data_IF_775258761477
#
_entry.id   IF_775258761477
#
_cell.length_a   1.000
_cell.length_b   1.000
_cell.length_c   1.000
_cell.angle_alpha   90.00
_cell.angle_beta   90.00
_cell.angle_gamma   90.00
#
_symmetry.space_group_name_H-M   'P 1'
#
loop_
_entity.id
_entity.type
_entity.pdbx_description
1 polymer ?
#
# COMPACT_ATOMS: atom_id res chain seq x y z
N UNK A 1 31.90 -0.64 26.19
CA UNK A 1 30.68 0.11 25.49
C UNK A 1 31.14 -0.83 23.68
N UNK A 2 32.24 -0.81 23.38
CA UNK A 2 32.51 -1.62 22.10
C UNK A 2 31.42 -2.95 21.81
N UNK A 3 31.25 -3.86 22.80
CA UNK A 3 30.25 -4.90 22.52
C UNK A 3 28.66 -4.96 22.42
N UNK A 4 28.45 -3.63 23.04
CA UNK A 4 26.94 -3.53 22.99
C UNK A 4 26.35 -2.42 22.05
N UNK A 5 27.02 -1.77 21.37
CA UNK A 5 26.75 -1.11 20.09
C UNK A 5 27.08 -2.03 19.07
N UNK A 6 27.99 -2.62 19.14
CA UNK A 6 27.79 -3.68 18.05
C UNK A 6 26.96 -4.43 17.84
N UNK A 7 26.10 -4.93 19.20
CA UNK A 7 25.25 -5.75 18.91
C UNK A 7 23.83 -5.27 18.80
N UNK A 8 23.66 -3.88 19.27
CA UNK A 8 22.80 -2.63 18.68
C UNK A 8 22.44 -2.98 17.02
N UNK A 9 23.58 -2.34 16.59
CA UNK A 9 23.69 -2.33 15.08
C UNK A 9 23.85 -3.74 14.49
N UNK A 10 23.76 -4.90 14.90
CA UNK A 10 23.93 -5.96 14.48
C UNK A 10 22.48 -6.28 14.17
N UNK A 11 21.66 -5.85 15.12
CA UNK A 11 20.28 -6.35 15.85
C UNK A 11 19.69 -5.47 14.59
N UNK A 12 19.92 -4.49 14.41
CA UNK A 12 19.20 -3.14 13.82
C UNK A 12 19.68 -3.54 12.31
N UNK A 13 20.53 -4.19 12.12
CA UNK A 13 21.42 -4.55 10.34
C UNK A 13 20.51 -5.83 10.08
N UNK A 14 20.31 -7.03 11.10
CA UNK A 14 19.55 -8.09 10.74
C UNK A 14 17.80 -7.61 10.46
N UNK A 15 17.24 -6.95 11.30
CA UNK A 15 16.11 -6.10 10.80
C UNK A 15 15.67 -5.50 9.48
N UNK A 16 16.72 -4.54 9.36
CA UNK A 16 16.39 -4.06 8.23
C UNK A 16 16.67 -4.87 6.87
N UNK A 17 17.71 -5.43 6.82
CA UNK A 17 17.79 -6.31 6.18
C UNK A 17 16.61 -7.80 5.66
N UNK A 18 16.23 -8.52 7.17
CA UNK A 18 14.66 -8.62 6.80
C UNK A 18 13.85 -8.48 5.61
N UNK A 19 13.51 -7.07 5.98
CA UNK A 19 12.76 -6.01 5.07
C UNK A 19 13.02 -6.17 4.44
N UNK A 20 14.37 -6.04 3.68
CA UNK A 20 14.77 -5.51 2.47
C UNK A 20 14.73 -6.81 1.28
N UNK A 21 14.85 -8.08 2.00
CA UNK A 21 14.35 -9.51 1.89
C UNK A 21 13.38 -9.84 1.38
N UNK A 22 12.54 -9.16 1.92
CA UNK A 22 11.04 -9.75 1.83
C UNK A 22 10.38 -8.72 0.93
N UNK A 23 10.52 -7.58 0.67
CA UNK A 23 10.61 -6.20 -0.51
C UNK A 23 11.15 -7.05 -1.68
N UNK A 24 12.31 -7.36 -1.09
CA UNK A 24 12.94 -8.33 -2.87
C UNK A 24 11.83 -9.68 -3.51
N UNK A 25 11.77 -10.03 -2.63
CA UNK A 25 10.82 -11.43 -2.79
C UNK A 25 9.98 -10.92 -3.42
N UNK A 26 9.31 -10.18 -2.30
CA UNK A 26 7.85 -9.37 -3.06
C UNK A 26 7.95 -8.90 -5.02
N UNK A 27 8.64 -8.42 -4.71
CA UNK A 27 9.23 -7.63 -6.35
C UNK A 27 9.13 -9.24 -7.21
N UNK A 28 9.74 -9.70 -6.88
CA UNK A 28 10.18 -11.25 -7.57
C UNK A 28 9.56 -11.77 -8.23
N UNK A 29 8.65 -11.83 -7.36
CA UNK A 29 6.83 -13.27 -7.38
C UNK A 29 6.00 -12.21 -7.89
N UNK A 30 6.22 -10.85 -7.97
CA UNK A 30 5.20 -10.07 -8.78
C UNK A 30 5.25 -9.80 -10.49
N UNK A 31 6.77 -10.05 -10.75
CA UNK A 31 7.95 -10.00 -11.57
C UNK A 31 7.54 -11.23 -12.73
N UNK A 32 7.65 -12.19 -12.02
CA UNK A 32 7.76 -13.56 -12.46
C UNK A 32 6.19 -14.18 -12.86
N UNK A 33 5.11 -13.47 -12.67
CA UNK A 33 3.96 -13.81 -12.94
C UNK A 33 3.52 -12.20 -13.94
N UNK A 34 3.99 -11.30 -13.45
CA UNK A 34 2.94 -10.15 -14.54
C UNK A 34 4.09 -9.76 -15.46
N UNK A 35 5.16 -10.27 -15.66
CA UNK A 35 6.47 -9.53 -16.46
C UNK A 35 7.10 -8.27 -16.19
N UNK A 36 5.77 -7.43 -15.02
CA UNK A 36 6.38 -6.32 -15.56
C UNK A 36 7.16 -5.50 -13.89
N UNK A 37 8.29 -5.25 -13.89
CA UNK A 37 8.91 -4.50 -12.44
C UNK A 37 8.38 -3.55 -12.22
N UNK A 38 7.77 -4.18 -11.15
CA UNK A 38 6.82 -3.14 -10.24
C UNK A 38 7.30 -2.38 -9.16
N UNK A 39 8.37 -1.34 -9.37
CA UNK A 39 9.02 -0.55 -8.71
C UNK A 39 7.97 -0.07 -7.89
N UNK A 40 6.75 0.42 -7.26
CA UNK A 40 5.55 0.80 -6.60
C UNK A 40 5.36 -0.37 -5.38
N UNK A 41 5.93 -1.27 -5.20
CA UNK A 41 5.75 -2.53 -4.61
C UNK A 41 6.19 -1.81 -3.19
N UNK A 42 7.70 -1.15 -2.87
CA UNK A 42 8.12 -0.79 -1.87
C UNK A 42 7.44 0.73 -1.73
N UNK A 43 6.89 1.55 -1.97
CA UNK A 43 5.78 2.57 -1.99
C UNK A 43 4.60 2.19 -1.21
N UNK A 44 3.88 0.61 -1.54
CA UNK A 44 2.77 0.48 -1.11
C UNK A 44 3.19 -0.33 0.66
N UNK A 45 4.63 -0.46 0.64
CA UNK A 45 4.80 -1.30 2.15
C UNK A 45 4.94 0.32 3.08
N UNK A 46 5.70 0.92 2.57
CA UNK A 46 5.53 2.56 2.92
C UNK A 46 4.42 3.29 3.43
N UNK A 47 3.36 3.07 2.58
CA UNK A 47 2.17 3.76 2.51
C UNK A 47 1.46 2.70 3.78
N UNK A 48 1.54 1.40 3.81
CA UNK A 48 0.99 0.52 5.20
C UNK A 48 1.74 1.07 6.21
N UNK A 49 2.96 1.10 6.05
CA UNK A 49 3.87 1.33 8.06
C UNK A 49 3.52 2.92 8.03
N UNK A 50 3.14 3.96 7.73
CA UNK A 50 2.53 4.97 7.26
C UNK A 50 0.68 5.24 7.87
N UNK A 51 0.13 4.28 7.18
CA UNK A 51 -1.02 4.10 7.54
C UNK A 51 -1.14 3.80 8.77
N UNK A 52 -0.37 2.50 9.01
CA UNK A 52 -0.71 2.27 10.28
C UNK A 52 0.04 3.45 11.12
N UNK A 53 0.95 4.04 11.50
CA UNK A 53 1.49 5.28 12.10
C UNK A 53 0.10 6.40 12.17
N UNK A 54 -0.49 6.34 11.22
CA UNK A 54 -1.82 7.48 11.22
C UNK A 54 -3.17 6.94 12.12
N UNK A 55 -3.09 5.52 12.07
CA UNK A 55 -3.96 4.84 12.95
C UNK A 55 -3.82 4.96 14.16
N UNK A 56 -1.97 4.79 14.74
CA UNK A 56 -2.04 4.92 16.20
C UNK A 56 -2.17 6.35 16.51
N UNK A 57 -1.76 7.59 15.38
CA UNK A 57 -1.82 9.07 15.99
C UNK A 57 -3.83 9.06 15.81
N UNK A 58 -4.43 7.90 15.91
CA UNK A 58 -6.13 8.40 16.04
C UNK A 58 -6.40 9.78 15.24
N UNK A 59 -6.02 9.23 14.05
CA UNK A 59 -6.22 9.84 12.42
C UNK A 59 -6.99 9.58 11.59
N UNK A 60 -7.67 9.63 10.80
CA UNK A 60 -8.20 9.08 9.99
C UNK A 60 -6.71 8.90 8.30
N UNK A 61 -6.08 7.89 7.75
CA UNK A 61 -5.01 8.34 7.34
C UNK A 61 -5.64 8.07 5.94
N UNK A 62 -4.67 9.62 5.28
CA UNK A 62 -5.37 9.54 3.70
C UNK A 62 -5.12 8.67 2.67
N UNK A 63 -4.32 7.51 2.86
CA UNK A 63 -4.63 6.38 2.31
C UNK A 63 -5.97 6.16 1.78
N UNK A 64 -6.91 6.41 3.07
CA UNK A 64 -8.13 5.97 2.88
C UNK A 64 -9.04 7.15 1.49
N UNK A 65 -8.73 8.39 1.34
CA UNK A 65 -8.84 9.50 0.31
C UNK A 65 -8.11 8.77 -1.15
N UNK A 66 -7.31 8.50 -0.80
CA UNK A 66 -6.63 7.70 -2.21
C UNK A 66 -7.35 6.64 -2.09
N UNK A 67 -7.60 5.70 -2.02
CA UNK A 67 -8.00 4.20 -2.01
C UNK A 67 -9.60 4.89 -2.83
N UNK A 68 -10.61 6.11 -1.76
CA UNK A 68 -11.49 6.23 -2.92
C UNK A 68 -11.27 6.59 -4.17
N UNK A 69 -9.97 7.72 -4.40
CA UNK A 69 -9.80 8.46 -5.78
C UNK A 69 -9.42 7.28 -6.56
N UNK A 70 -8.93 6.38 -6.59
CA UNK A 70 -8.51 5.13 -7.25
C UNK A 70 -9.44 4.75 -7.73
N UNK A 71 -10.52 3.96 -6.48
CA UNK A 71 -11.80 3.51 -6.97
C UNK A 71 -12.32 4.02 -7.93
N UNK A 72 -12.60 5.27 -7.68
CA UNK A 72 -13.87 6.35 -8.70
C UNK A 72 -12.97 6.35 -9.97
N UNK A 73 -11.58 6.39 -10.18
CA UNK A 73 -10.63 6.60 -11.70
C UNK A 73 -11.14 5.03 -12.15
N UNK A 74 -10.60 4.43 -11.45
CA UNK A 74 -10.99 2.53 -11.78
C UNK A 74 -11.88 2.47 -12.35
N UNK A 75 -13.15 2.94 -11.57
CA UNK A 75 -14.74 2.69 -12.45
C UNK A 75 -14.91 3.56 -12.96
N UNK A 76 -14.49 4.58 -13.17
CA UNK A 76 -15.09 5.80 -14.81
C UNK A 76 -14.35 5.03 -15.84
N UNK A 77 -13.19 4.46 -16.06
CA UNK A 77 -12.13 3.92 -17.13
C UNK A 77 -12.65 2.96 -17.16
N UNK A 78 -13.29 2.25 -16.27
CA UNK A 78 -14.19 0.57 -16.15
C UNK A 78 -15.62 0.55 -17.54
N UNK A 79 -16.24 1.97 -16.58
CA UNK A 79 -17.30 1.84 -17.36
C UNK A 79 -17.55 2.44 -18.52
N UNK A 80 -16.39 2.96 -18.84
CA UNK A 80 -16.08 3.80 -20.55
C UNK A 80 -15.44 2.59 -21.46
N UNK A 81 -14.81 1.53 -20.53
CA UNK A 81 -14.40 0.55 -21.37
C UNK A 81 -15.62 -0.60 -21.53
N UNK A 82 -16.24 -0.70 -20.89
CA UNK A 82 -17.70 -1.45 -21.15
C UNK A 82 -18.55 -0.62 -21.95
N UNK A 83 -18.87 0.53 -22.27
CA UNK A 83 -19.82 1.06 -22.78
C UNK A 83 -19.64 1.07 -24.78
N UNK A 84 -18.16 1.10 -24.18
CA UNK A 84 -17.15 0.65 -25.55
C UNK A 84 -17.65 -0.73 -26.44
N UNK A 85 -17.17 -1.14 -25.82
CA UNK A 85 -17.25 -2.83 -25.89
C UNK A 85 -19.06 -3.33 -26.38
N UNK A 86 -19.97 -2.83 -25.32
CA UNK A 86 -21.23 -3.18 -25.86
C UNK A 86 -21.58 -4.30 -24.90
N UNK A 87 -20.70 -4.14 -23.87
CA UNK A 87 -21.10 -5.60 -22.70
C UNK A 87 -21.59 -4.35 -21.29
N UNK A 88 -22.93 -4.18 -21.37
CA UNK A 88 -23.01 -3.36 -20.22
C UNK A 88 -23.58 -4.49 -18.96
N UNK A 89 -23.70 -5.88 -19.32
CA UNK A 89 -23.85 -6.90 -18.53
C UNK A 89 -23.13 -7.03 -17.24
N UNK A 90 -21.95 -6.44 -17.57
CA UNK A 90 -21.04 -6.94 -16.83
C UNK A 90 -20.67 -5.44 -15.52
N UNK A 91 -21.70 -4.16 -15.94
CA UNK A 91 -21.52 -3.19 -15.10
C UNK A 91 -21.87 -3.65 -13.41
N UNK A 92 -22.64 -4.08 -13.01
CA UNK A 92 -22.72 -4.33 -12.01
C UNK A 92 -21.67 -5.07 -11.33
N UNK A 93 -21.13 -5.42 -12.32
CA UNK A 93 -19.97 -6.55 -11.51
C UNK A 93 -19.00 -5.56 -10.99
N UNK A 94 -18.55 -4.45 -12.03
CA UNK A 94 -17.27 -3.67 -12.30
C UNK A 94 -17.89 -2.62 -10.98
N UNK A 95 -19.06 -2.38 -10.60
CA UNK A 95 -18.81 -1.79 -9.56
C UNK A 95 -18.65 -2.27 -7.95
N UNK A 96 -19.19 -3.44 -7.88
CA UNK A 96 -19.38 -3.76 -7.24
C UNK A 96 -17.24 -4.48 -7.01
N UNK A 97 -16.61 -4.33 -8.19
CA UNK A 97 -15.27 -4.90 -7.71
C UNK A 97 -14.52 -3.56 -7.34
N UNK A 98 -14.65 -2.66 -8.17
CA UNK A 98 -14.12 -1.08 -8.01
C UNK A 98 -14.43 -0.25 -7.05
N UNK A 99 -15.68 0.08 -6.82
CA UNK A 99 -16.29 0.87 -5.94
C UNK A 99 -16.62 0.16 -4.84
N UNK A 100 -17.59 -0.44 -4.65
CA UNK A 100 -18.73 -1.00 -3.69
C UNK A 100 -17.71 -1.56 -2.47
N UNK A 101 -16.51 -2.32 -3.18
CA UNK A 101 -15.71 -3.02 -1.97
C UNK A 101 -14.17 -2.14 -1.54
N UNK A 102 -13.79 -1.69 -2.38
CA UNK A 102 -12.67 -0.39 -1.56
C UNK A 102 -13.45 0.36 -0.67
N UNK A 103 -14.17 1.30 -1.40
CA UNK A 103 -15.48 2.26 -0.18
C UNK A 103 -15.75 1.32 0.97
N UNK A 104 -16.27 0.13 0.42
CA UNK A 104 -16.73 -0.42 1.87
C UNK A 104 -15.51 -0.65 2.83
N UNK A 105 -14.27 -0.96 2.70
CA UNK A 105 -13.53 -1.38 3.39
C UNK A 105 -12.71 -0.05 4.37
N UNK A 106 -13.08 1.43 3.67
CA UNK A 106 -12.32 2.63 4.19
C UNK A 106 -13.95 2.97 5.20
N UNK A 107 -15.08 2.50 4.64
CA UNK A 107 -16.35 2.74 5.65
C UNK A 107 -16.18 2.16 6.61
N UNK A 108 -15.54 1.21 6.95
CA UNK A 108 -15.46 -0.18 8.15
C UNK A 108 -13.91 0.61 8.61
N UNK A 109 -13.18 0.52 8.11
CA UNK A 109 -11.96 1.63 8.69
C UNK A 109 -12.41 2.84 9.69
N UNK A 110 -13.46 3.57 8.88
CA UNK A 110 -13.83 5.50 9.56
C UNK A 110 -14.97 4.65 10.44
N UNK A 111 -15.60 3.70 10.75
CA UNK A 111 -16.46 3.28 11.44
C UNK A 111 -15.11 2.60 13.25
N UNK A 112 -14.41 1.87 12.83
CA UNK A 112 -14.16 0.68 13.50
C UNK A 112 -12.54 2.44 14.27
N UNK A 113 -12.60 3.01 13.75
CA UNK A 113 -11.67 4.16 14.51
C UNK A 113 -12.21 4.73 15.63
N UNK A 114 -13.70 4.95 15.30
CA UNK A 114 -14.30 5.67 16.17
C UNK A 114 -14.24 4.63 18.16
N UNK A 115 -13.92 3.19 17.83
CA UNK A 115 -14.38 2.44 18.81
C UNK A 115 -13.08 2.38 19.64
N UNK A 116 -11.95 3.10 19.40
CA UNK A 116 -10.61 3.43 19.66
C UNK A 116 -10.34 1.61 19.96
N UNK A 117 -9.91 1.06 18.98
CA UNK A 117 -9.50 -0.50 18.61
C UNK A 117 -8.18 -1.02 18.55
N UNK A 118 -7.94 -1.98 19.70
CA UNK A 118 -6.54 -2.53 19.28
C UNK A 118 -5.74 -2.49 18.54
N UNK A 119 -3.89 -2.74 18.81
CA UNK A 119 -2.97 -2.14 18.23
C UNK A 119 -3.48 -3.39 16.84
N UNK A 120 -3.55 -5.10 17.27
CA UNK A 120 -3.93 -6.02 16.06
C UNK A 120 -5.02 -5.45 15.08
N UNK A 121 -6.18 -4.87 15.75
CA UNK A 121 -6.94 -4.17 14.99
C UNK A 121 -6.96 -3.30 13.97
N UNK A 122 -5.84 -2.46 14.44
CA UNK A 122 -5.26 -1.53 13.69
C UNK A 122 -4.06 -1.63 12.19
N UNK A 123 -3.11 -2.83 12.95
CA UNK A 123 -2.52 -3.37 11.66
C UNK A 123 -3.54 -4.47 10.85
N UNK A 124 -4.89 -4.53 11.02
CA UNK A 124 -5.71 -5.39 9.70
C UNK A 124 -6.10 -4.41 9.15
N UNK A 125 -6.80 -3.21 9.86
CA UNK A 125 -7.31 -2.32 8.84
C UNK A 125 -6.01 -1.33 8.24
N UNK A 126 -5.11 -0.96 8.54
CA UNK A 126 -3.90 -0.56 7.63
C UNK A 126 -4.01 -1.70 6.43
N UNK A 127 -3.81 -2.99 6.61
CA UNK A 127 -3.93 -3.90 5.62
C UNK A 127 -4.56 -3.89 4.47
N UNK A 128 -5.83 -4.04 5.15
CA UNK A 128 -7.30 -3.89 4.14
C UNK A 128 -7.34 -2.27 3.66
N UNK A 129 -7.10 -1.41 4.15
CA UNK A 129 -6.87 -0.03 3.48
C UNK A 129 -5.85 -0.40 2.58
N UNK A 130 -4.70 -0.91 2.41
CA UNK A 130 -3.27 -0.91 1.01
C UNK A 130 -4.13 -2.19 0.39
N UNK A 131 -4.39 -3.21 0.58
CA UNK A 131 -4.93 -4.14 -0.16
C UNK A 131 -5.51 -3.49 -2.05
N UNK A 132 -6.33 -2.69 -1.50
CA UNK A 132 -7.51 -2.58 -2.65
C UNK A 132 -6.44 -1.33 -3.81
N UNK A 133 -5.47 -1.09 -3.32
CA UNK A 133 -4.52 -0.06 -4.15
C UNK A 133 -3.79 -0.57 -5.25
N UNK A 134 -3.53 -1.66 -5.18
CA UNK A 134 -2.22 -2.62 -6.06
C UNK A 134 -3.54 -2.84 -7.83
N UNK A 135 -4.39 -3.29 -6.96
CA UNK A 135 -5.26 -4.12 -8.45
C UNK A 135 -6.11 -2.37 -8.87
N UNK A 136 -6.22 -1.84 -8.21
CA UNK A 136 -7.27 -0.29 -8.24
C UNK A 136 -6.10 0.47 -9.61
N UNK A 137 -4.86 0.46 -9.53
CA UNK A 137 -3.37 1.23 -10.26
C UNK A 137 -3.40 0.02 -11.04
N UNK A 138 -3.37 -1.40 -10.77
CA UNK A 138 -3.13 -2.12 -12.33
C UNK A 138 -3.99 -1.79 -13.41
N UNK A 139 -5.22 -1.66 -12.92
CA UNK A 139 -6.71 -1.71 -14.02
C UNK A 139 -6.36 -0.09 -14.61
N UNK A 140 -6.07 1.03 -13.76
CA UNK A 140 -5.76 2.02 -14.00
C UNK A 140 -4.82 2.21 -15.37
N UNK A 141 -3.57 1.96 -14.95
CA UNK A 141 -2.33 2.36 -15.24
C UNK A 141 -1.23 1.30 -16.38
N UNK A 142 -1.69 -0.07 -15.48
CA UNK A 142 -1.13 -1.16 -16.17
C UNK A 142 -2.00 -2.21 -17.44
N UNK A 143 -3.09 -2.12 -16.92
CA UNK A 143 -3.97 -2.79 -18.19
C UNK A 143 -4.26 -2.19 -19.03
N UNK A 144 -4.33 -0.64 -19.87
CA UNK A 144 -4.08 -0.10 -20.63
C UNK A 144 -3.09 -0.76 -21.94
N UNK A 145 -2.07 -0.77 -20.75
CA UNK A 145 -0.32 -0.11 -21.86
C UNK A 145 -0.13 -2.05 -21.57
N UNK A 146 -1.09 -3.11 -21.16
CA UNK A 146 -0.46 -4.38 -21.13
C UNK A 146 0.35 -4.66 -22.08
N UNK A 147 0.04 -4.82 -23.29
CA UNK A 147 0.22 -4.95 -24.93
C UNK A 147 1.61 -4.24 -25.28
N UNK A 148 1.71 -3.04 -24.15
CA UNK A 148 3.09 -2.61 -24.79
C UNK A 148 4.69 -3.29 -24.20
N UNK A 149 6.00 -2.57 -24.50
CA UNK A 149 7.29 -3.08 -24.57
C UNK A 149 7.86 -3.56 -22.71
N UNK A 150 8.22 -4.18 -22.64
CA UNK A 150 8.57 -4.06 -21.35
C UNK A 150 9.73 -3.01 -20.44
N UNK A 151 10.29 -2.15 -21.06
CA UNK A 151 10.95 -0.85 -21.19
C UNK A 151 9.59 0.47 -21.26
N UNK A 152 8.54 0.22 -21.46
CA UNK A 152 7.12 1.27 -21.78
C UNK A 152 6.96 0.94 -20.12
N UNK A 153 6.60 -0.83 -19.59
CA UNK A 153 6.07 -1.00 -18.68
C UNK A 153 6.48 -0.55 -17.21
N UNK A 154 8.37 -0.82 -17.59
CA UNK A 154 9.51 -0.49 -16.51
C UNK A 154 9.17 1.32 -16.58
N UNK A 155 8.96 2.24 -17.18
CA UNK A 155 9.23 3.52 -17.54
C UNK A 155 8.52 4.16 -16.78
N UNK A 156 6.55 3.18 -16.88
CA UNK A 156 5.50 3.89 -16.05
C UNK A 156 5.15 3.63 -14.79
N UNK A 157 5.99 2.37 -14.57
CA UNK A 157 6.51 1.67 -13.07
C UNK A 157 6.95 3.30 -12.45
N UNK A 158 8.25 3.74 -13.09
CA UNK A 158 9.19 4.53 -11.82
C UNK A 158 8.23 5.80 -12.16
N UNK A 159 7.54 6.50 -12.85
CA UNK A 159 6.57 6.97 -13.28
C UNK A 159 5.88 7.14 -12.27
N UNK A 160 5.29 5.83 -11.75
CA UNK A 160 4.35 5.76 -10.90
C UNK A 160 4.81 5.64 -9.38
N UNK A 161 5.75 5.55 -9.39
CA UNK A 161 6.74 5.52 -8.40
C UNK A 161 6.97 7.06 -7.64
N UNK A 162 7.44 7.79 -8.46
CA UNK A 162 7.44 9.07 -7.88
C UNK A 162 6.05 9.96 -7.77
N UNK A 163 4.99 9.43 -8.25
CA UNK A 163 3.67 10.00 -8.17
C UNK A 163 3.16 9.36 -6.53
N UNK A 164 3.05 8.06 -6.18
CA UNK A 164 3.14 7.66 -5.11
C UNK A 164 4.21 8.56 -4.06
N UNK A 165 5.62 8.57 -4.74
CA UNK A 165 6.15 9.69 -3.25
C UNK A 165 5.60 10.70 -3.04
N UNK A 166 5.25 11.46 -3.96
CA UNK A 166 4.76 12.52 -3.78
C UNK A 166 3.08 12.95 -3.09
N UNK A 167 2.52 11.90 -3.51
CA UNK A 167 1.41 11.61 -2.93
C UNK A 167 1.37 11.32 -1.16
N UNK A 168 2.23 10.46 -0.99
CA UNK A 168 2.81 9.98 0.54
C UNK A 168 3.37 11.53 1.34
N UNK A 169 3.98 12.11 0.71
CA UNK A 169 4.31 13.72 1.03
C UNK A 169 3.09 14.45 1.41
N UNK A 170 2.06 14.48 0.09
CA UNK A 170 0.86 15.28 0.50
C UNK A 170 0.62 14.61 1.50
N UNK A 171 0.05 13.51 1.74
CA UNK A 171 -0.50 12.83 2.68
C UNK A 171 -0.35 12.60 4.22
N UNK A 172 0.99 12.46 3.91
CA UNK A 172 1.72 12.03 5.54
C UNK A 172 2.46 13.15 6.31
N UNK A 173 3.09 14.06 5.34
CA UNK A 173 3.99 15.01 5.20
C UNK A 173 5.50 14.52 5.04
N UNK A 174 6.42 15.42 5.02
CA UNK A 174 7.83 15.17 5.13
C UNK A 174 7.81 14.58 6.55
N UNK A 175 8.11 14.57 7.48
CA UNK A 175 8.20 14.26 9.12
C UNK A 175 8.17 12.59 8.93
N UNK A 176 9.31 11.76 9.49
CA UNK A 176 9.12 10.75 10.16
C UNK A 176 8.06 10.48 10.85
N UNK A 177 7.41 9.74 10.82
CA UNK A 177 6.20 8.93 11.80
C UNK A 177 7.25 7.63 12.42
N UNK A 178 6.85 7.65 13.37
CA UNK A 178 7.12 6.81 14.61
C UNK A 178 5.83 5.88 14.95
N UNK A 179 6.12 4.54 14.92
CA UNK A 179 4.81 3.40 15.73
C UNK A 179 5.20 3.29 17.07
N UNK A 180 4.51 2.81 17.65
CA UNK A 180 4.29 2.21 19.05
C UNK A 180 5.22 0.63 18.29
N UNK A 181 6.11 0.15 19.45
CA UNK A 181 6.54 -1.06 19.32
C UNK A 181 5.48 -2.28 19.27
N UNK A 182 5.63 -3.30 18.30
CA UNK A 182 4.53 -4.08 18.56
C UNK A 182 4.31 -4.89 19.68
N UNK A 183 5.71 -5.21 20.42
CA UNK A 183 5.64 -5.71 21.42
C UNK A 183 6.71 -5.05 22.44
N UNK A 184 5.74 -4.85 23.96
CA UNK A 184 6.57 -4.46 25.05
C UNK A 184 8.09 -5.30 25.87
N UNK A 185 7.94 -6.35 24.93
CA UNK A 185 9.65 -7.03 24.97
C UNK A 185 10.95 -6.21 25.23
N UNK A 186 11.43 -5.93 26.08
CA UNK A 186 12.61 -5.78 26.13
C UNK A 186 13.71 -6.82 26.72
N UNK A 187 14.69 -6.99 26.29
CA UNK A 187 15.31 -7.60 26.55
C UNK A 187 16.89 -6.83 27.27
N UNK A 188 16.82 -6.96 27.97
CA UNK A 188 18.37 -5.72 28.69
C UNK A 188 19.38 -6.73 28.71
N UNK A 189 20.12 -6.85 27.78
CA UNK A 189 21.47 -7.45 27.66
C UNK A 189 22.32 -6.62 28.87
N UNK A 190 22.42 -7.85 30.51
CA UNK A 190 23.35 -7.14 31.33
C UNK A 190 23.85 -6.45 31.29
N UNK A 191 23.92 -5.33 32.03
CA UNK A 191 24.93 -4.74 32.34
C UNK A 191 26.68 -5.08 33.56
#
# INVERSE_FOLDING_TARGET
MTSDIAAILAIDGIATGAVYALVAIGTVLIFTVTRVIFIPFGDIAAFTALTLAALDAKRFPGTGALVVVLACLATLIEIISLIRSGDSRLLPRALLFYLAIPSAVVGIAWLTMRMDPPLAVRLVLALMLITPIAPLLDRIVFRPIADGTVLLLLTVSVALHFALVGLGLLFFGPEGVRTEPLTSFSTEFAG
#
